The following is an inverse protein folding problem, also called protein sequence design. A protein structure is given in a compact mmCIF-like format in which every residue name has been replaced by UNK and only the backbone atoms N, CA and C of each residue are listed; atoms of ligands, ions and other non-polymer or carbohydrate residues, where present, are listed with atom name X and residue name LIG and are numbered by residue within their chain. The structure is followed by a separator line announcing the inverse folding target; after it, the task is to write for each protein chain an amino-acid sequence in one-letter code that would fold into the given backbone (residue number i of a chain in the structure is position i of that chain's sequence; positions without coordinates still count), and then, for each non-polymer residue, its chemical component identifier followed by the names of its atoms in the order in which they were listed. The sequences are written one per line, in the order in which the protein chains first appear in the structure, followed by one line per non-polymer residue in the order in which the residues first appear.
data_IF_094378621272
#
_entry.id   IF_094378621272
#
_cell.length_a   1.000
_cell.length_b   1.000
_cell.length_c   1.000
_cell.angle_alpha   90.00
_cell.angle_beta   90.00
_cell.angle_gamma   90.00
#
_symmetry.space_group_name_H-M   'P 1'
#
loop_
_entity.id
_entity.type
_entity.pdbx_description
1 polymer ?
#
# COMPACT_ATOMS: atom_id res chain seq x y z
N UNK A 1 8.42 13.26 5.30
CA UNK A 1 8.36 11.70 4.93
C UNK A 1 9.10 10.37 5.26
N UNK A 2 9.00 9.07 5.37
CA UNK A 2 9.46 7.71 5.87
C UNK A 2 9.46 7.12 4.95
N UNK A 3 10.50 5.53 5.17
CA UNK A 3 10.36 4.32 4.78
C UNK A 3 10.16 3.47 5.32
N UNK A 4 8.86 2.45 4.83
CA UNK A 4 8.38 1.40 5.60
C UNK A 4 8.79 0.08 4.64
N UNK A 5 8.60 -1.26 4.81
CA UNK A 5 8.53 -2.24 4.28
C UNK A 5 7.00 -2.60 4.34
N UNK A 6 6.90 -3.07 3.26
CA UNK A 6 5.32 -3.88 2.97
C UNK A 6 5.39 -5.22 3.26
N UNK A 7 5.06 -6.20 4.21
CA UNK A 7 4.99 -7.57 4.44
C UNK A 7 4.79 -8.10 3.13
N UNK A 8 4.09 -7.40 1.93
CA UNK A 8 3.54 -8.18 0.55
C UNK A 8 4.80 -8.51 0.30
N UNK A 9 5.68 -7.97 0.47
CA UNK A 9 7.28 -8.20 0.26
C UNK A 9 7.63 -9.80 0.35
N UNK A 10 7.03 -10.67 1.09
CA UNK A 10 7.35 -11.60 1.78
C UNK A 10 5.69 -12.82 2.13
N UNK A 11 5.23 -12.45 0.73
CA UNK A 11 3.60 -13.28 1.41
C UNK A 11 3.79 -14.47 0.77
N UNK A 12 5.22 -14.98 0.29
CA UNK A 12 5.27 -16.51 0.65
C UNK A 12 5.84 -17.21 1.80
N UNK A 13 6.10 -16.10 2.45
CA UNK A 13 6.84 -16.36 4.28
C UNK A 13 5.56 -16.42 5.19
N UNK A 14 6.31 -16.87 6.75
CA UNK A 14 5.43 -16.81 7.71
C UNK A 14 5.27 -15.42 8.22
N UNK A 15 3.79 -14.95 9.06
CA UNK A 15 4.26 -13.36 9.61
C UNK A 15 5.90 -12.68 9.71
N UNK A 16 5.95 -13.70 10.99
CA UNK A 16 7.29 -13.90 11.93
C UNK A 16 8.91 -13.61 11.33
N UNK A 17 8.62 -14.74 10.23
CA UNK A 17 9.56 -15.04 9.26
C UNK A 17 9.87 -13.49 8.36
N UNK A 18 8.50 -12.98 7.86
CA UNK A 18 8.72 -12.08 6.64
C UNK A 18 9.16 -10.55 7.80
N UNK A 19 8.95 -10.44 9.33
CA UNK A 19 9.08 -9.23 9.99
C UNK A 19 10.85 -9.90 10.28
N UNK A 20 11.59 -11.18 10.54
CA UNK A 20 12.61 -11.09 10.50
C UNK A 20 13.41 -10.77 9.69
N UNK A 21 13.06 -11.01 8.24
CA UNK A 21 14.12 -10.57 6.87
C UNK A 21 13.71 -9.21 7.09
N UNK A 22 12.89 -8.53 7.18
CA UNK A 22 12.83 -7.00 6.72
C UNK A 22 13.50 -6.35 8.53
N UNK A 23 13.63 -6.87 9.78
CA UNK A 23 14.58 -6.46 10.61
C UNK A 23 16.08 -6.55 10.33
N UNK A 24 16.63 -7.43 9.24
CA UNK A 24 17.88 -7.72 8.53
C UNK A 24 17.91 -6.69 7.80
N UNK A 25 16.94 -6.42 7.09
CA UNK A 25 16.78 -5.18 5.91
C UNK A 25 17.10 -4.15 6.43
N UNK A 26 17.15 -4.21 7.99
CA UNK A 26 17.18 -2.57 8.56
C UNK A 26 15.80 -1.57 8.32
N UNK A 27 14.46 -2.18 8.55
CA UNK A 27 13.66 -1.24 8.38
C UNK A 27 13.13 -1.17 9.72
N UNK A 28 12.91 -0.32 9.90
CA UNK A 28 11.68 -0.13 11.50
C UNK A 28 10.50 0.13 10.96
N UNK A 29 9.78 -0.28 10.34
CA UNK A 29 8.54 0.45 10.20
C UNK A 29 7.75 -0.76 9.50
N UNK A 30 6.50 -1.64 9.26
CA UNK A 30 6.00 -2.04 8.54
C UNK A 30 4.60 -1.60 8.03
N UNK A 31 4.35 -1.80 6.82
CA UNK A 31 2.80 -2.00 6.14
C UNK A 31 2.30 -3.01 6.23
N UNK A 32 1.25 -3.42 6.88
CA UNK A 32 0.86 -4.90 6.90
C UNK A 32 -0.12 -5.26 5.90
N UNK A 33 -0.12 -6.56 5.06
CA UNK A 33 -0.51 -6.61 4.02
C UNK A 33 -1.32 -7.73 4.30
N UNK A 34 -2.85 -7.55 3.91
CA UNK A 34 -4.03 -9.01 4.20
C UNK A 34 -3.93 -9.34 2.99
N UNK A 35 -4.86 -10.81 2.61
CA UNK A 35 -5.07 -11.21 2.11
C UNK A 35 -5.99 -12.54 2.86
N UNK A 36 -7.06 -12.45 2.54
CA UNK A 36 -8.00 -13.66 3.09
C UNK A 36 -7.16 -15.53 2.06
N UNK A 37 -6.83 -15.12 0.74
CA UNK A 37 -6.37 -16.05 0.01
C UNK A 37 -4.93 -16.76 0.52
N UNK A 38 -4.31 -16.05 1.06
CA UNK A 38 -2.50 -16.09 1.80
C UNK A 38 -2.63 -16.91 3.26
N UNK A 39 -1.68 -17.20 3.09
CA UNK A 39 -1.11 -18.05 4.77
C UNK A 39 -0.40 -16.69 5.58
N UNK A 40 -0.30 -15.90 5.31
CA UNK A 40 0.51 -14.43 5.48
C UNK A 40 -0.05 -13.55 6.97
N UNK A 41 -0.91 -12.96 5.91
CA UNK A 41 -2.37 -12.21 7.17
C UNK A 41 -3.62 -12.32 6.72
N UNK A 42 -4.40 -12.80 7.30
CA UNK A 42 -6.02 -13.00 6.35
C UNK A 42 -7.00 -11.76 7.49
N UNK A 43 -7.34 -10.63 6.71
CA UNK A 43 -8.01 -9.66 7.57
C UNK A 43 -9.53 -10.57 8.55
N UNK A 44 -10.28 -11.40 7.79
CA UNK A 44 -10.78 -12.46 8.45
C UNK A 44 -10.20 -13.12 9.66
N UNK A 45 -9.10 -13.57 9.84
CA UNK A 45 -8.66 -14.30 11.27
C UNK A 45 -8.56 -13.00 12.13
N UNK A 46 -7.75 -11.64 11.54
CA UNK A 46 -7.67 -10.60 12.51
C UNK A 46 -8.87 -9.62 13.26
N UNK A 47 -9.20 -9.94 12.85
CA UNK A 47 -10.30 -9.29 13.32
C UNK A 47 -11.71 -10.17 14.62
N UNK A 48 -11.13 -11.43 14.47
CA UNK A 48 -12.17 -12.18 15.35
C UNK A 48 -11.56 -11.85 16.78
N UNK A 49 -10.33 -11.86 16.97
CA UNK A 49 -9.46 -11.29 17.98
C UNK A 49 -8.74 -10.24 18.32
N UNK A 50 -9.12 -8.93 18.22
CA UNK A 50 -8.31 -7.89 17.88
C UNK A 50 -6.86 -7.79 18.82
N UNK A 51 -7.36 -7.62 20.29
CA UNK A 51 -5.76 -8.05 21.46
C UNK A 51 -5.40 -9.44 21.04
N UNK A 52 -6.02 -10.50 20.84
CA UNK A 52 -5.34 -11.75 20.52
C UNK A 52 -4.44 -11.34 19.25
N UNK A 53 -4.71 -10.46 18.44
CA UNK A 53 -3.94 -10.30 17.04
C UNK A 53 -2.78 -9.38 17.28
N UNK A 54 -3.26 -7.96 18.19
CA UNK A 54 -2.22 -7.46 19.08
C UNK A 54 -0.66 -8.04 19.76
N UNK A 55 -1.58 -8.83 20.32
CA UNK A 55 -0.45 -9.26 21.31
C UNK A 55 0.68 -10.21 20.20
N UNK A 56 0.00 -11.50 19.56
CA UNK A 56 0.78 -12.28 18.47
C UNK A 56 1.90 -11.03 17.67
N UNK A 57 1.23 -9.91 17.38
CA UNK A 57 1.91 -9.18 16.85
C UNK A 57 3.12 -8.01 17.58
N UNK A 58 3.13 -8.38 18.83
CA UNK A 58 4.04 -7.99 19.55
C UNK A 58 5.40 -8.93 19.84
N UNK A 59 4.47 -10.27 20.21
CA UNK A 59 5.35 -11.32 20.43
C UNK A 59 6.27 -11.49 18.87
N UNK A 60 6.05 -11.32 17.51
CA UNK A 60 5.97 -11.26 16.27
C UNK A 60 7.29 -10.46 16.27
N UNK A 61 7.40 -9.28 16.83
CA UNK A 61 8.42 -8.16 15.97
C UNK A 61 8.29 -7.10 17.19
N UNK A 62 8.86 -6.09 16.69
CA UNK A 62 9.28 -5.20 17.60
C UNK A 62 9.26 -3.75 16.19
N UNK A 63 8.98 -4.11 14.95
CA UNK A 63 9.08 -2.94 14.01
C UNK A 63 8.01 -2.31 14.42
N UNK A 64 7.64 -1.07 13.87
CA UNK A 64 6.80 -0.45 14.08
C UNK A 64 5.47 -0.05 12.73
N UNK A 65 4.19 -0.79 13.20
CA UNK A 65 3.45 -1.08 12.47
C UNK A 65 2.52 0.47 11.55
N UNK A 66 2.90 0.96 10.40
CA UNK A 66 2.26 2.45 10.08
C UNK A 66 0.96 2.65 9.05
N UNK A 67 0.85 1.05 8.28
CA UNK A 67 -0.16 1.33 7.25
C UNK A 67 -0.48 -0.35 7.53
N UNK A 68 -2.11 -0.04 6.77
CA UNK A 68 -2.28 -1.69 6.24
C UNK A 68 -3.23 -1.69 4.51
N UNK A 69 -2.69 -2.40 4.37
CA UNK A 69 -3.09 -3.04 3.21
C UNK A 69 -3.88 -3.89 2.85
N UNK A 70 -4.96 -4.00 2.24
CA UNK A 70 -5.84 -5.54 1.92
C UNK A 70 -5.97 -5.58 0.13
N UNK A 71 -5.15 -6.58 0.04
CA UNK A 71 -5.27 -7.09 -1.60
C UNK A 71 -6.59 -7.02 -1.99
N UNK A 72 -8.01 -7.60 -1.58
CA UNK A 72 -9.30 -7.78 -1.80
C UNK A 72 -10.23 -7.13 -1.11
N UNK A 73 -11.23 -6.66 -1.88
CA UNK A 73 -12.74 -6.13 -0.59
C UNK A 73 -13.01 -7.15 0.25
N UNK A 74 -13.00 -6.38 1.02
CA UNK A 74 -14.08 -7.03 2.39
C UNK A 74 -15.07 -6.47 2.78
N UNK A 75 -16.20 -7.30 3.65
CA UNK A 75 -17.56 -6.79 3.90
C UNK A 75 -17.37 -5.26 4.85
N UNK A 76 -17.95 -4.61 4.85
CA UNK A 76 -17.90 -3.35 5.89
C UNK A 76 -17.81 -3.54 7.23
N UNK A 77 -18.18 -4.70 7.84
CA UNK A 77 -18.00 -5.05 9.29
C UNK A 77 -16.61 -5.56 9.40
N UNK A 78 -16.12 -6.34 8.43
CA UNK A 78 -14.76 -6.58 9.16
C UNK A 78 -13.74 -5.23 8.35
N UNK A 79 -13.94 -4.42 7.38
CA UNK A 79 -12.86 -2.93 7.60
C UNK A 79 -13.27 -2.17 8.79
N UNK A 80 -14.85 -2.43 9.56
CA UNK A 80 -14.89 -1.75 10.22
C UNK A 80 -14.04 -2.00 11.55
N UNK A 81 -13.79 -3.64 12.18
CA UNK A 81 -13.08 -4.24 13.01
C UNK A 81 -11.78 -4.20 12.99
N UNK A 82 -10.90 -3.96 11.55
CA UNK A 82 -9.79 -3.61 10.64
C UNK A 82 -9.70 -2.24 11.17
N UNK A 83 -10.31 -1.03 11.07
CA UNK A 83 -10.29 0.52 11.41
C UNK A 83 -10.31 0.66 13.13
N UNK A 84 -10.82 -0.36 14.04
CA UNK A 84 -10.69 -0.33 15.60
C UNK A 84 -9.48 -1.24 15.93
N UNK A 85 -8.87 -2.22 15.29
CA UNK A 85 -7.34 -2.91 15.12
C UNK A 85 -6.33 -1.73 14.58
N UNK A 86 -6.61 -1.05 13.89
CA UNK A 86 -5.56 -0.04 13.08
C UNK A 86 -5.26 1.03 14.29
N UNK A 87 -6.45 1.50 14.98
CA UNK A 87 -6.64 2.51 16.38
C UNK A 87 -6.06 1.52 17.24
N UNK A 88 -6.15 0.30 17.73
CA UNK A 88 -5.86 -0.05 18.75
C UNK A 88 -3.96 -0.21 18.70
N UNK A 89 -3.47 -0.53 17.42
CA UNK A 89 -2.19 -0.85 16.86
C UNK A 89 -1.48 0.02 16.59
N UNK A 90 -2.17 1.59 16.69
CA UNK A 90 -1.84 3.04 15.97
C UNK A 90 -1.67 3.65 14.88
N UNK A 91 -1.95 2.71 13.98
CA UNK A 91 -2.06 2.63 12.44
C UNK A 91 -3.09 3.60 12.20
N UNK A 92 -2.78 4.72 11.43
CA UNK A 92 -3.67 5.49 11.07
C UNK A 92 -3.75 5.93 9.50
N UNK A 93 -3.75 4.69 8.75
CA UNK A 93 -3.65 4.69 7.61
C UNK A 93 -4.30 3.33 7.37
N UNK A 94 -5.26 2.79 6.03
CA UNK A 94 -5.84 1.41 5.41
C UNK A 94 -6.35 1.75 4.20
N UNK A 95 -5.13 1.33 3.54
CA UNK A 95 -5.71 0.84 2.23
C UNK A 95 -6.17 -0.12 1.36
N UNK A 96 -7.44 0.38 0.94
CA UNK A 96 -8.56 -0.80 -0.13
C UNK A 96 -8.39 -0.91 -1.54
N UNK A 97 -8.42 -2.02 -2.17
CA UNK A 97 -8.34 -2.34 -3.29
C UNK A 97 -9.40 -1.21 -4.31
N UNK A 98 -9.40 -0.28 -5.33
CA UNK A 98 -11.05 -0.26 -6.16
C UNK A 98 -11.33 -1.53 -6.24
N UNK A 99 -12.46 -1.38 -7.02
CA UNK A 99 -13.28 -2.32 -7.70
C UNK A 99 -12.99 -2.45 -9.36
N UNK A 100 -13.24 -3.50 -9.54
CA UNK A 100 -13.21 -4.13 -10.74
C UNK A 100 -13.41 -3.05 -11.69
N UNK A 101 -12.76 -3.23 -12.98
CA UNK A 101 -12.91 -2.59 -14.37
C UNK A 101 -14.33 -2.78 -15.21
N UNK A 102 -15.07 -2.22 -15.19
CA UNK A 102 -16.68 -2.36 -15.59
C UNK A 102 -17.74 -2.18 -13.97
N UNK A 103 -17.04 -1.86 -12.73
CA UNK A 103 -18.08 -1.49 -12.00
C UNK A 103 -19.06 -0.17 -12.27
N UNK A 104 -20.03 0.00 -12.16
CA UNK A 104 -20.94 1.11 -12.34
C UNK A 104 -20.23 1.97 -11.09
N UNK A 105 -19.77 3.21 -12.04
CA UNK A 105 -18.82 4.37 -10.92
C UNK A 105 -19.76 4.89 -9.60
N UNK A 106 -21.35 4.75 -9.70
CA UNK A 106 -22.00 5.10 -8.65
C UNK A 106 -22.13 4.29 -7.27
N UNK A 107 -21.69 2.65 -7.91
CA UNK A 107 -21.70 1.85 -6.93
C UNK A 107 -20.51 1.83 -6.16
N UNK A 108 -19.22 2.13 -6.68
CA UNK A 108 -18.14 2.16 -6.26
C UNK A 108 -18.21 3.29 -5.62
N UNK A 109 -18.83 4.88 -5.59
CA UNK A 109 -18.75 6.20 -4.88
C UNK A 109 -19.28 5.89 -3.96
N UNK A 110 -20.76 4.70 -3.79
CA UNK A 110 -21.36 4.29 -2.52
C UNK A 110 -21.06 3.67 -1.58
N UNK A 111 -20.11 2.41 -2.42
CA UNK A 111 -18.60 1.55 -1.86
C UNK A 111 -18.34 2.52 -0.83
N UNK A 112 -17.49 3.19 -0.95
CA UNK A 112 -16.04 4.42 -0.66
C UNK A 112 -16.84 4.87 0.32
N UNK A 113 -17.85 5.81 0.12
CA UNK A 113 -18.69 6.79 0.91
C UNK A 113 -19.03 5.69 2.55
N UNK A 114 -19.32 4.87 1.86
CA UNK A 114 -19.64 3.73 3.32
C UNK A 114 -18.48 3.21 3.91
N UNK A 115 -17.06 3.03 3.48
CA UNK A 115 -16.36 2.91 4.00
C UNK A 115 -15.54 3.77 4.90
N UNK A 116 -15.42 5.13 4.01
CA UNK A 116 -14.92 6.44 4.52
C UNK A 116 -15.73 6.84 6.11
N UNK A 117 -16.95 6.35 6.05
CA UNK A 117 -17.96 6.76 6.89
C UNK A 117 -17.51 6.11 8.27
N UNK A 118 -17.09 4.57 7.75
CA UNK A 118 -16.39 3.64 9.15
C UNK A 118 -15.40 4.26 9.10
N UNK A 119 -14.64 4.42 8.87
CA UNK A 119 -13.11 4.93 9.03
C UNK A 119 -12.74 6.33 10.00
N UNK A 120 -14.10 6.82 9.75
CA UNK A 120 -13.77 8.17 10.12
C UNK A 120 -14.17 8.07 11.53
N UNK A 121 -15.33 6.77 11.99
CA UNK A 121 -15.88 6.65 13.60
C UNK A 121 -14.47 6.45 14.04
N UNK A 122 -13.30 5.58 13.73
CA UNK A 122 -12.24 5.34 14.41
C UNK A 122 -11.02 6.19 13.91
N UNK A 123 -11.24 7.48 13.28
CA UNK A 123 -10.27 8.52 13.31
C UNK A 123 -9.16 8.02 12.07
N UNK A 124 -9.30 6.48 11.41
CA UNK A 124 -8.36 6.45 10.51
C UNK A 124 -8.51 7.00 9.20
N UNK A 125 -7.48 7.30 8.91
CA UNK A 125 -7.25 7.43 7.06
C UNK A 125 -7.63 6.49 6.29
N UNK A 126 -8.73 6.39 4.89
CA UNK A 126 -8.84 5.51 4.39
C UNK A 126 -8.16 5.69 2.92
N UNK A 127 -7.73 5.04 2.11
CA UNK A 127 -7.43 5.34 0.65
C UNK A 127 -7.13 4.33 -0.14
N UNK A 128 -7.93 4.56 -1.30
CA UNK A 128 -7.45 3.32 -2.46
C UNK A 128 -6.47 2.96 -3.39
N UNK A 129 -5.78 1.66 -3.49
CA UNK A 129 -5.02 1.46 -4.11
C UNK A 129 -4.92 1.51 -5.75
N UNK A 130 -3.95 2.52 -6.40
CA UNK A 130 -3.86 2.76 -7.78
C UNK A 130 -3.21 1.13 -8.33
N UNK A 131 -4.27 0.48 -9.51
CA UNK A 131 -4.21 -0.66 -10.24
C UNK A 131 -4.40 -1.10 -11.21
N UNK A 132 -3.83 -1.08 -12.16
CA UNK A 132 -4.07 -2.19 -13.27
C UNK A 132 -5.04 -3.13 -13.24
N UNK A 133 -6.26 -2.48 -14.36
CA UNK A 133 -7.85 -3.35 -13.79
C UNK A 133 -8.21 -3.61 -13.14
N UNK A 134 -8.72 -2.27 -12.50
CA UNK A 134 -9.55 -1.89 -11.65
C UNK A 134 -9.65 -0.39 -12.09
N UNK A 135 -11.19 0.31 -11.35
CA UNK A 135 -11.54 1.60 -11.69
C UNK A 135 -10.38 2.70 -11.55
N UNK A 136 -9.30 2.40 -10.79
CA UNK A 136 -7.93 3.14 -10.42
C UNK A 136 -7.05 3.14 -11.78
N UNK A 137 -7.58 2.31 -12.81
CA UNK A 137 -5.88 2.23 -14.08
C UNK A 137 -5.92 3.70 -14.52
N UNK A 138 -7.20 4.32 -14.76
CA UNK A 138 -6.94 5.31 -15.33
C UNK A 138 -6.87 6.45 -14.53
N UNK A 139 -5.57 7.39 -14.52
CA UNK A 139 -5.36 8.09 -13.71
C UNK A 139 -6.56 9.86 -13.36
N UNK A 140 -7.12 9.90 -14.40
CA UNK A 140 -8.83 10.76 -14.30
C UNK A 140 -9.55 10.23 -13.27
N UNK A 141 -9.99 8.72 -13.68
CA UNK A 141 -10.90 7.83 -13.06
C UNK A 141 -10.67 8.15 -12.00
N UNK A 142 -9.53 8.03 -11.23
CA UNK A 142 -8.70 7.81 -9.60
C UNK A 142 -9.04 9.66 -9.03
N UNK A 143 -8.73 10.49 -9.79
CA UNK A 143 -8.50 11.96 -9.32
C UNK A 143 -10.75 12.13 -9.28
N UNK A 144 -11.40 11.72 -10.10
CA UNK A 144 -12.71 11.79 -9.83
C UNK A 144 -13.39 10.98 -8.78
N UNK A 145 -13.00 9.93 -8.18
CA UNK A 145 -13.35 9.33 -7.47
C UNK A 145 -13.09 9.85 -6.10
N UNK A 146 -11.55 10.07 -5.79
CA UNK A 146 -11.59 10.88 -4.68
C UNK A 146 -12.17 11.87 -4.71
N UNK A 147 -12.35 13.07 -5.54
CA UNK A 147 -13.21 14.37 -5.57
C UNK A 147 -14.83 14.07 -5.53
N UNK A 148 -14.90 12.63 -5.48
CA UNK A 148 -16.59 12.18 -5.47
C UNK A 148 -16.76 11.62 -3.99
N UNK A 149 -15.86 11.47 -3.38
CA UNK A 149 -16.00 10.44 -2.09
C UNK A 149 -15.01 11.77 -1.22
N UNK A 150 -15.72 12.46 -0.39
CA UNK A 150 -14.75 13.16 0.63
C UNK A 150 -14.28 12.73 1.43
N UNK A 151 -12.98 13.02 1.77
CA UNK A 151 -11.91 12.15 2.89
C UNK A 151 -11.15 11.15 2.03
N UNK A 152 -11.79 10.77 0.82
CA UNK A 152 -10.63 9.73 0.54
C UNK A 152 -9.16 9.94 -0.32
N UNK A 153 -8.12 9.21 -0.07
CA UNK A 153 -7.37 9.49 -0.62
C UNK A 153 -6.82 8.11 -1.84
N UNK A 154 -5.57 8.18 -2.14
CA UNK A 154 -4.75 7.86 -2.96
C UNK A 154 -3.93 6.63 -2.04
N UNK A 155 -3.72 5.43 -1.80
CA UNK A 155 -2.54 4.39 -2.19
C UNK A 155 -1.87 4.44 -4.08
N UNK A 156 -0.66 4.87 -3.90
CA UNK A 156 -0.05 5.76 -5.14
C UNK A 156 0.88 5.03 -5.46
N UNK A 157 0.92 3.77 -6.51
CA UNK A 157 2.10 3.02 -6.71
C UNK A 157 2.24 3.48 -8.48
N UNK A 158 3.13 4.68 -8.67
CA UNK A 158 3.38 4.57 -9.97
C UNK A 158 3.85 3.65 -10.92
N UNK A 159 4.52 1.95 -10.46
CA UNK A 159 5.01 1.21 -11.62
C UNK A 159 3.46 1.36 -12.40
N UNK A 160 2.32 0.75 -11.62
CA UNK A 160 1.12 0.72 -12.34
C UNK A 160 0.59 1.77 -13.27
N UNK A 161 0.89 2.66 -13.21
CA UNK A 161 1.11 4.10 -14.47
C UNK A 161 2.09 4.06 -15.09
N UNK A 162 3.26 3.74 -14.83
CA UNK A 162 4.10 3.53 -16.01
C UNK A 162 3.90 2.57 -16.31
N UNK A 163 3.90 1.45 -16.51
CA UNK A 163 3.93 0.01 -17.07
C UNK A 163 2.43 -0.09 -17.98
N UNK A 164 1.39 0.80 -17.44
CA UNK A 164 0.20 0.39 -17.40
C UNK A 164 -0.72 1.01 -19.35
N UNK A 165 -2.15 0.72 -19.36
CA UNK A 165 -2.52 1.61 -20.44
C UNK A 165 -2.27 2.65 -21.01
N UNK A 166 -2.53 3.78 -19.47
CA UNK A 166 -2.54 4.56 -19.67
C UNK A 166 -1.06 5.76 -19.21
N UNK A 167 -0.34 5.07 -19.54
CA UNK A 167 1.00 5.39 -19.13
C UNK A 167 1.58 7.12 -19.87
N UNK A 168 1.04 7.22 -20.84
CA UNK A 168 1.02 8.40 -21.91
C UNK A 168 0.09 9.71 -20.75
N UNK A 169 -0.35 9.71 -19.58
CA UNK A 169 -1.48 10.45 -18.83
C UNK A 169 -0.71 11.74 -17.91
N UNK A 170 0.21 10.73 -17.40
CA UNK A 170 1.52 11.23 -16.11
C UNK A 170 0.25 10.99 -15.00
N UNK A 171 1.02 11.37 -13.53
CA UNK A 171 0.46 11.29 -12.44
C UNK A 171 0.37 12.52 -11.87
N UNK A 172 0.89 13.50 -12.11
CA UNK A 172 0.96 14.89 -11.46
C UNK A 172 -0.07 15.39 -10.98
N UNK A 173 -1.47 14.75 -11.66
CA UNK A 173 -2.96 15.50 -10.61
C UNK A 173 -3.11 14.36 -9.33
N UNK A 174 -2.77 13.41 -9.04
CA UNK A 174 -2.57 12.41 -8.35
C UNK A 174 -2.39 12.99 -7.17
N UNK A 175 -1.29 13.84 -7.05
CA UNK A 175 -0.03 14.04 -5.94
C UNK A 175 -0.67 14.72 -4.86
N UNK A 176 -1.57 15.52 -5.07
CA UNK A 176 -2.31 16.29 -3.74
C UNK A 176 -3.33 15.09 -2.81
N UNK A 177 -3.52 14.30 -3.75
CA UNK A 177 -4.78 12.99 -3.34
C UNK A 177 -4.28 12.33 -2.66
N UNK A 178 -2.89 11.89 -2.74
CA UNK A 178 -1.96 10.95 -1.98
C UNK A 178 -2.12 10.85 -0.56
N UNK A 179 -2.18 9.92 0.06
CA UNK A 179 -2.06 9.53 1.38
C UNK A 179 -1.37 8.23 1.47
N UNK A 180 -0.69 7.73 1.11
CA UNK A 180 0.34 6.71 0.51
C UNK A 180 1.08 6.18 -0.47
N UNK A 181 2.33 5.42 -0.42
CA UNK A 181 3.10 5.80 -1.45
C UNK A 181 3.43 4.04 -1.28
N UNK A 182 3.11 3.16 -2.72
CA UNK A 182 4.17 2.17 -2.57
C UNK A 182 4.90 1.96 -3.72
N UNK A 183 6.19 1.56 -3.58
CA UNK A 183 7.09 1.86 -4.43
C UNK A 183 7.92 0.38 -5.15
N UNK A 184 8.22 0.06 -6.17
CA UNK A 184 9.05 -0.47 -6.95
C UNK A 184 9.61 -0.41 -7.94
N UNK A 185 10.59 -0.93 -8.73
CA UNK A 185 10.95 0.12 -10.29
C UNK A 185 10.54 -0.89 -10.79
N UNK A 186 10.30 -0.30 -12.22
CA UNK A 186 9.36 -0.57 -13.07
C UNK A 186 10.44 0.16 -14.53
N UNK A 187 9.87 -0.50 -15.46
CA UNK A 187 9.82 0.28 -17.25
C UNK A 187 8.77 0.36 -17.31
N UNK A 188 8.24 0.72 -18.72
CA UNK A 188 7.00 0.95 -19.87
C UNK A 188 6.24 -0.37 -19.99
N UNK A 189 7.20 -1.28 -20.00
CA UNK A 189 7.08 -3.35 -20.40
C UNK A 189 6.78 -3.92 -19.55
N UNK A 190 7.40 -3.52 -17.80
CA UNK A 190 7.69 -4.57 -16.88
C UNK A 190 7.19 -4.01 -15.57
N UNK A 191 6.50 -4.22 -14.98
CA UNK A 191 5.66 -3.85 -13.77
C UNK A 191 7.00 -4.05 -12.38
N UNK A 192 7.34 -4.92 -12.69
CA UNK A 192 9.09 -4.61 -11.60
C UNK A 192 9.92 -5.29 -12.40
N UNK A 193 11.27 -4.50 -11.92
CA UNK A 193 12.55 -4.14 -12.31
C UNK A 193 13.58 -4.61 -11.74
N UNK A 194 14.71 -4.90 -11.89
CA UNK A 194 16.02 -5.00 -10.57
C UNK A 194 16.07 -2.86 -10.62
N UNK A 195 16.17 -2.95 -9.55
CA UNK A 195 15.99 -1.18 -8.85
C UNK A 195 17.24 -0.85 -9.67
N UNK A 196 17.37 -0.10 -10.27
CA UNK A 196 18.24 1.23 -10.94
C UNK A 196 18.48 0.72 -12.44
N UNK A 197 17.43 -0.64 -12.83
CA UNK A 197 17.21 -0.55 -13.88
C UNK A 197 15.97 0.06 -14.53
N UNK A 198 15.30 0.49 -13.71
CA UNK A 198 13.83 0.77 -13.70
C UNK A 198 13.49 2.28 -14.84
N UNK A 199 12.80 2.80 -15.11
CA UNK A 199 12.65 4.11 -15.51
C UNK A 199 11.56 5.33 -14.62
N UNK A 200 11.46 4.69 -13.10
CA UNK A 200 10.24 5.63 -12.34
C UNK A 200 11.58 7.04 -11.76
N UNK A 201 11.24 8.08 -12.21
CA UNK A 201 12.12 8.94 -11.66
C UNK A 201 11.90 9.28 -9.99
N UNK A 202 12.33 8.53 -9.54
CA UNK A 202 12.44 8.71 -7.66
C UNK A 202 12.41 10.00 -7.20
N UNK A 203 13.51 10.69 -7.88
CA UNK A 203 13.45 12.18 -7.43
C UNK A 203 12.77 13.43 -7.93
N UNK A 204 12.00 13.21 -8.88
CA UNK A 204 10.86 13.55 -9.78
C UNK A 204 9.88 13.28 -8.70
N UNK A 205 9.12 12.39 -8.40
CA UNK A 205 8.37 11.98 -7.63
C UNK A 205 8.67 12.64 -5.91
N UNK A 206 9.49 11.85 -5.74
CA UNK A 206 9.70 12.86 -4.27
C UNK A 206 9.51 14.22 -3.94
N UNK A 207 10.11 14.95 -5.02
CA UNK A 207 10.11 16.30 -5.33
C UNK A 207 8.88 17.21 -5.52
N UNK A 208 7.75 15.96 -6.12
CA UNK A 208 6.83 15.85 -6.37
C UNK A 208 5.22 16.49 -4.86
N UNK A 209 6.09 15.05 -4.33
CA UNK A 209 5.38 14.73 -2.78
C UNK A 209 5.64 16.17 -1.83
N UNK A 210 6.89 16.33 -1.84
CA UNK A 210 7.35 17.49 -0.75
C UNK A 210 6.37 18.40 -1.11
N UNK A 211 6.69 19.19 -2.17
CA UNK A 211 5.95 20.23 -2.57
C UNK A 211 4.43 20.22 -2.65
N UNK A 212 3.55 19.62 -1.98
CA UNK A 212 2.59 19.25 -1.23
C UNK A 212 2.26 18.74 0.00
N UNK A 213 3.74 19.03 0.59
CA UNK A 213 3.55 19.07 2.19
C UNK A 213 3.43 17.46 2.68
N UNK A 214 3.68 16.44 1.62
CA UNK A 214 3.47 14.89 1.90
C UNK A 214 4.57 14.64 3.34
N UNK A 215 4.10 14.47 4.05
CA UNK A 215 5.00 13.97 5.38
C UNK A 215 4.16 12.34 6.04
N UNK A 216 4.56 11.45 5.30
CA UNK A 216 4.13 10.41 5.32
C UNK A 216 4.29 9.47 4.57
N UNK A 217 4.23 7.41 4.46
CA UNK A 217 4.36 6.46 4.21
C UNK A 217 5.06 6.48 2.75
N UNK A 218 6.26 6.11 2.37
CA UNK A 218 6.69 5.95 1.64
C UNK A 218 7.19 3.80 1.39
N UNK A 219 6.17 2.82 1.21
CA UNK A 219 6.49 1.65 1.75
C UNK A 219 6.98 1.04 0.28
N UNK A 220 8.10 -0.21 0.39
CA UNK A 220 8.45 -0.77 -0.30
C UNK A 220 8.01 -1.57 -0.42
N UNK A 221 7.06 -1.92 -1.76
CA UNK A 221 6.59 -3.07 -2.23
C UNK A 221 7.21 -3.52 -2.66
N UNK A 222 7.95 -4.82 -2.81
CA UNK A 222 8.45 -5.78 -3.97
C UNK A 222 7.05 -7.04 -4.15
N UNK A 223 7.11 -7.61 -5.66
CA UNK A 223 6.11 -8.88 -5.60
C UNK A 223 7.15 -9.89 -5.37
N UNK A 224 7.16 -10.87 -4.57
CA UNK A 224 8.24 -11.95 -4.43
C UNK A 224 7.69 -13.63 -5.59
N UNK A 225 6.77 -13.31 -6.41
CA UNK A 225 7.10 -13.80 -7.66
C UNK A 225 7.85 -14.07 -8.90
N UNK A 226 7.71 -12.23 -8.77
CA UNK A 226 8.54 -11.84 -9.92
C UNK A 226 10.51 -12.28 -9.19
N UNK A 227 11.01 -12.60 -8.53
CA UNK A 227 11.86 -13.47 -8.37
C UNK A 227 12.39 -14.34 -8.27
N UNK A 228 13.89 -14.73 -9.06
CA UNK A 228 14.58 -16.13 -8.95
C UNK A 228 14.78 -16.14 -7.28
N UNK A 229 15.42 -15.79 -6.91
CA UNK A 229 15.79 -16.50 -5.41
C UNK A 229 15.28 -14.66 -4.71
N UNK A 230 14.86 -15.60 -3.25
CA UNK A 230 15.44 -14.54 -1.88
C UNK A 230 16.11 -13.47 -1.81
N UNK A 231 17.67 -14.37 -2.27
CA UNK A 231 18.55 -13.30 -1.89
C UNK A 231 18.69 -12.53 -2.75
N UNK A 232 18.18 -12.22 -4.14
CA UNK A 232 18.20 -11.46 -5.40
C UNK A 232 16.65 -10.26 -4.61
N UNK A 233 15.79 -10.62 -4.12
CA UNK A 233 14.68 -9.93 -3.49
C UNK A 233 15.18 -9.19 -2.07
N UNK A 234 16.01 -9.92 -1.72
CA UNK A 234 16.33 -8.86 -0.11
C UNK A 234 17.60 -7.90 -0.61
N UNK A 235 18.08 -8.05 -1.51
CA UNK A 235 19.39 -7.06 -2.22
C UNK A 235 18.46 -5.75 -2.72
N UNK A 236 17.56 -6.55 -3.78
CA UNK A 236 16.96 -5.44 -4.15
C UNK A 236 15.75 -4.59 -3.09
N UNK A 237 15.58 -4.89 -2.33
CA UNK A 237 14.82 -4.13 -1.13
C UNK A 237 15.66 -2.87 -0.65
N UNK A 238 16.77 -3.59 0.18
CA UNK A 238 18.05 -3.08 0.53
C UNK A 238 18.53 -1.91 -0.34
N UNK A 239 18.85 -2.08 -1.60
CA UNK A 239 18.85 -0.89 -2.53
C UNK A 239 17.95 0.15 -2.42
N UNK A 240 16.37 -0.52 -2.58
CA UNK A 240 15.49 0.34 -2.83
C UNK A 240 15.46 1.39 -1.25
N UNK A 241 15.41 0.57 -0.30
CA UNK A 241 15.35 1.49 0.97
C UNK A 241 16.11 2.65 0.67
N UNK A 242 17.86 2.27 0.46
CA UNK A 242 19.01 3.05 0.60
C UNK A 242 18.69 4.02 -0.34
N UNK A 243 18.04 3.92 -1.65
CA UNK A 243 17.93 4.82 -2.49
C UNK A 243 16.50 5.74 -1.77
N UNK A 244 15.67 5.65 -1.35
CA UNK A 244 14.91 6.10 -0.51
C UNK A 244 15.14 7.13 0.13
N UNK A 245 16.08 6.70 0.60
CA UNK A 245 16.23 7.30 2.60
C UNK A 245 17.25 8.10 1.90
N UNK A 246 18.18 8.19 0.69
CA UNK A 246 19.16 9.33 0.68
C UNK A 246 18.41 10.27 -0.34
N UNK A 247 17.23 9.98 -0.80
CA UNK A 247 16.38 11.05 -1.61
C UNK A 247 15.55 11.94 -0.46
N UNK A 248 15.17 11.18 0.77
CA UNK A 248 14.39 12.28 1.84
C UNK A 248 15.32 12.98 2.61
#
# INVERSE_FOLDING_TARGET
MFVAASTRCFSDKSFAEACHLITDLEFDKLELWFDDNSQHLRPSDAVKNLDGFYAQYREATRLIPVAFCLEHDVPASTLHDLCKLAKLMRVAQITVPASALGTPFNEEIDRLRNFIRLANEETIRLSIKTKSGTLTEDPRTAVELCQSVRGLGLTLDPSYYHCGPHASRGIDSLIPLVYHVQLRDSTATQLQVQVGLGELDYTRLISQLHKENFERILSVEVFPELYDSEINRLLEMRKLRMLLETLL
#
